data_IF_404089538403
#
_entry.id   IF_404089538403
#
_cell.length_a   1.000
_cell.length_b   1.000
_cell.length_c   1.000
_cell.angle_alpha   90.00
_cell.angle_beta   90.00
_cell.angle_gamma   90.00
#
_symmetry.space_group_name_H-M   'P 1'
#
loop_
_entity.id
_entity.type
_entity.pdbx_description
1 polymer ?
#
# COMPACT_ATOMS: atom_id res chain seq x y z
N UNK A 1 13.72 -29.44 8.73
CA UNK A 1 14.82 -29.83 7.94
C UNK A 1 15.82 -29.06 8.24
N UNK A 2 16.92 -29.89 8.67
CA UNK A 2 18.49 -29.61 9.81
C UNK A 2 19.48 -29.96 9.09
N UNK A 3 20.85 -29.27 9.47
CA UNK A 3 22.38 -30.14 8.95
C UNK A 3 22.54 -29.63 10.13
N UNK A 4 23.22 -30.85 10.79
CA UNK A 4 24.72 -30.43 12.09
C UNK A 4 26.06 -30.21 11.25
N UNK A 5 26.54 -29.26 11.56
CA UNK A 5 27.67 -28.51 11.41
C UNK A 5 28.74 -28.76 12.85
N UNK A 6 29.79 -29.11 12.28
CA UNK A 6 31.05 -29.18 13.27
C UNK A 6 30.98 -27.50 13.81
N UNK A 7 31.41 -27.42 14.96
CA UNK A 7 31.71 -26.23 16.01
C UNK A 7 32.69 -25.60 15.29
N UNK A 8 32.65 -24.00 14.82
CA UNK A 8 33.72 -23.09 14.68
C UNK A 8 34.86 -23.32 15.40
N UNK A 9 36.05 -22.98 14.97
CA UNK A 9 37.63 -23.84 15.72
C UNK A 9 37.40 -22.39 16.71
N UNK A 10 37.22 -21.39 16.52
CA UNK A 10 37.62 -19.83 17.20
C UNK A 10 36.57 -19.87 18.80
N UNK A 11 35.17 -20.79 18.63
CA UNK A 11 34.20 -20.33 19.48
C UNK A 11 34.40 -21.54 20.56
N UNK A 12 35.02 -21.09 21.80
CA UNK A 12 35.59 -21.77 22.97
C UNK A 12 34.28 -22.23 23.79
N UNK A 13 33.48 -21.50 24.23
CA UNK A 13 32.38 -21.80 24.95
C UNK A 13 31.41 -22.73 24.29
N UNK A 14 31.19 -23.03 22.97
CA UNK A 14 30.90 -23.86 22.47
C UNK A 14 31.34 -25.20 22.40
N UNK A 15 33.20 -25.38 22.45
CA UNK A 15 33.89 -26.19 22.20
C UNK A 15 33.88 -27.20 24.14
N UNK A 16 33.83 -26.24 25.11
CA UNK A 16 33.99 -26.77 26.25
C UNK A 16 32.40 -27.29 26.85
N UNK A 17 31.02 -26.37 25.50
CA UNK A 17 29.93 -27.48 25.83
C UNK A 17 29.67 -28.76 25.15
N UNK A 18 30.40 -29.15 24.32
CA UNK A 18 30.76 -30.20 23.33
C UNK A 18 31.22 -31.16 24.09
N UNK A 19 32.41 -31.19 24.52
CA UNK A 19 33.42 -31.82 25.24
C UNK A 19 32.62 -32.71 26.61
N UNK A 20 32.19 -32.27 26.92
CA UNK A 20 31.16 -33.42 27.57
C UNK A 20 29.87 -33.93 27.17
N UNK A 21 29.55 -33.63 26.21
CA UNK A 21 28.37 -34.23 25.07
C UNK A 21 28.75 -35.82 24.68
N UNK A 22 27.67 -36.46 25.04
CA UNK A 22 27.56 -38.09 24.36
C UNK A 22 27.10 -37.90 23.43
N UNK A 23 27.99 -38.53 22.43
CA UNK A 23 27.96 -38.19 20.41
C UNK A 23 26.31 -39.04 20.42
N UNK A 24 26.22 -39.94 21.24
CA UNK A 24 24.57 -40.61 20.91
C UNK A 24 23.29 -39.97 21.35
N UNK A 25 23.45 -39.04 21.82
CA UNK A 25 22.62 -38.17 22.65
C UNK A 25 21.85 -36.91 22.03
N UNK A 26 20.69 -36.33 22.43
CA UNK A 26 20.41 -35.29 21.55
C UNK A 26 20.41 -34.02 23.02
N UNK A 27 20.85 -32.99 22.70
CA UNK A 27 20.89 -32.43 23.58
C UNK A 27 20.09 -31.18 23.46
N UNK A 28 19.50 -30.63 24.35
CA UNK A 28 18.97 -28.55 23.88
C UNK A 28 19.75 -27.95 24.97
N UNK A 29 20.09 -26.56 24.41
CA UNK A 29 20.43 -25.73 25.39
C UNK A 29 19.93 -24.37 25.05
N UNK A 30 19.71 -23.67 26.28
CA UNK A 30 18.92 -22.65 25.90
C UNK A 30 20.25 -21.66 25.92
N UNK A 31 20.46 -20.35 24.84
CA UNK A 31 21.10 -20.06 25.03
C UNK A 31 20.70 -18.59 24.67
N UNK A 32 21.34 -17.33 25.22
CA UNK A 32 20.42 -15.71 24.51
C UNK A 32 22.35 -15.28 23.92
N UNK A 33 21.68 -15.24 22.77
CA UNK A 33 23.06 -14.21 21.82
C UNK A 33 22.99 -13.22 22.03
N UNK A 34 24.20 -12.40 22.04
CA UNK A 34 24.88 -10.95 22.02
C UNK A 34 25.16 -10.55 20.88
N UNK A 35 24.95 -11.12 19.73
CA UNK A 35 24.48 -10.22 18.71
C UNK A 35 23.61 -11.61 17.56
N UNK A 36 23.16 -10.36 16.95
CA UNK A 36 22.61 -10.83 15.36
C UNK A 36 21.53 -11.18 15.15
N UNK A 37 20.54 -12.03 14.71
CA UNK A 37 19.26 -12.00 14.06
C UNK A 37 18.46 -11.76 15.51
N UNK A 38 18.46 -13.13 16.52
CA UNK A 38 18.50 -12.98 17.65
C UNK A 38 18.77 -12.34 18.91
N UNK A 39 19.84 -11.27 18.63
CA UNK A 39 20.14 -10.71 19.77
C UNK A 39 19.25 -10.57 21.23
N UNK A 40 20.06 -10.76 22.40
CA UNK A 40 18.85 -10.29 23.55
C UNK A 40 17.81 -11.45 23.62
N UNK A 41 17.53 -12.36 23.31
CA UNK A 41 16.35 -13.37 22.48
C UNK A 41 16.48 -14.54 22.90
N UNK A 42 16.13 -15.36 23.91
CA UNK A 42 16.21 -16.46 24.58
C UNK A 42 16.08 -17.49 23.31
N UNK A 43 17.13 -18.52 23.16
CA UNK A 43 16.26 -19.25 22.12
C UNK A 43 17.05 -20.67 22.41
N UNK A 44 16.83 -21.80 21.66
CA UNK A 44 17.17 -22.58 21.73
C UNK A 44 18.03 -23.53 20.71
N UNK A 45 19.22 -24.04 21.44
CA UNK A 45 20.56 -24.74 20.14
C UNK A 45 20.06 -26.08 20.53
N UNK A 46 20.32 -27.19 19.89
CA UNK A 46 20.21 -28.27 19.57
C UNK A 46 21.39 -28.82 19.33
N UNK A 47 21.50 -30.31 19.80
CA UNK A 47 23.21 -30.72 19.47
C UNK A 47 22.89 -32.19 19.41
N UNK A 48 23.61 -33.08 18.33
CA UNK A 48 23.55 -34.40 18.46
C UNK A 48 24.83 -34.33 17.59
N UNK A 49 25.35 -35.87 18.37
CA UNK A 49 26.74 -36.50 17.46
C UNK A 49 27.84 -34.98 17.92
N UNK A 50 27.54 -34.15 19.32
CA UNK A 50 28.68 -33.03 18.95
C UNK A 50 28.34 -32.57 18.01
N UNK A 51 27.39 -32.14 17.17
CA UNK A 51 27.58 -31.26 16.16
C UNK A 51 26.01 -30.20 16.62
N UNK A 52 25.99 -28.78 15.84
CA UNK A 52 24.94 -27.82 16.31
C UNK A 52 24.13 -28.40 15.20
N UNK A 53 22.45 -28.23 15.43
CA UNK A 53 21.80 -27.91 14.40
C UNK A 53 21.55 -26.46 14.34
N UNK A 54 21.55 -26.65 12.68
CA UNK A 54 21.64 -25.63 11.68
C UNK A 54 20.16 -25.61 10.92
N UNK A 55 19.07 -25.15 10.92
CA UNK A 55 17.66 -25.04 10.59
C UNK A 55 17.40 -24.30 9.71
N UNK A 56 17.36 -24.97 8.23
CA UNK A 56 17.23 -24.97 7.22
C UNK A 56 16.34 -24.55 6.43
N UNK A 57 15.76 -24.19 7.73
CA UNK A 57 13.74 -22.86 7.07
C UNK A 57 14.16 -21.89 6.41
N UNK A 58 15.56 -21.15 7.10
CA UNK A 58 15.58 -20.02 6.43
C UNK A 58 17.19 -20.03 5.56
N UNK A 59 17.24 -20.89 4.87
CA UNK A 59 18.05 -20.99 3.70
C UNK A 59 17.76 -22.17 2.34
N UNK A 60 16.74 -22.88 3.10
CA UNK A 60 15.97 -23.99 1.82
C UNK A 60 14.78 -24.41 2.11
N UNK A 61 13.83 -24.90 0.71
CA UNK A 61 12.90 -25.41 1.19
C UNK A 61 13.01 -26.32 0.62
N UNK A 62 11.51 -27.34 0.16
CA UNK A 62 11.38 -28.67 -0.71
C UNK A 62 10.72 -28.27 -1.59
N UNK A 63 11.26 -28.40 -2.64
CA UNK A 63 10.63 -28.11 -3.96
C UNK A 63 10.87 -29.86 -4.75
N UNK A 64 9.54 -30.27 -5.32
CA UNK A 64 9.51 -31.95 -5.97
C UNK A 64 10.55 -32.71 -5.44
N UNK A 65 9.79 -33.10 -3.67
CA UNK A 65 10.89 -33.98 -2.71
C UNK A 65 12.47 -33.64 -2.92
N UNK A 66 13.07 -32.43 -3.29
CA UNK A 66 14.37 -32.35 -3.34
C UNK A 66 14.44 -31.28 -2.59
N UNK A 67 15.61 -30.89 -2.08
CA UNK A 67 16.12 -29.77 -1.00
C UNK A 67 16.44 -28.56 -1.92
N UNK A 68 16.34 -27.24 -1.83
CA UNK A 68 16.73 -26.20 -2.97
C UNK A 68 17.37 -25.39 -2.16
N UNK A 69 18.58 -25.11 -2.26
CA UNK A 69 19.20 -23.95 -1.57
C UNK A 69 18.82 -22.39 -1.91
N UNK A 70 18.70 -21.42 -0.82
CA UNK A 70 18.57 -20.01 -1.13
C UNK A 70 19.90 -19.61 -1.68
N UNK A 71 19.81 -18.41 -2.53
CA UNK A 71 21.13 -18.28 -2.76
C UNK A 71 20.96 -16.78 -2.40
N UNK A 72 22.26 -16.15 -1.76
CA UNK A 72 21.82 -13.85 -1.31
C UNK A 72 21.72 -13.97 -2.81
N UNK A 73 20.98 -13.06 -2.59
CA UNK A 73 20.39 -11.96 -3.74
C UNK A 73 21.44 -10.95 -4.48
N UNK A 74 22.00 -11.05 -5.19
CA UNK A 74 22.88 -10.01 -5.70
C UNK A 74 22.61 -8.81 -5.89
N UNK A 75 23.10 -7.74 -6.49
CA UNK A 75 22.47 -6.53 -7.19
C UNK A 75 22.84 -6.64 -8.65
N UNK A 76 22.82 -7.87 -9.29
CA UNK A 76 22.74 -8.08 -10.71
C UNK A 76 21.93 -9.29 -11.19
N UNK A 77 20.97 -9.15 -11.48
CA UNK A 77 19.70 -9.87 -11.87
C UNK A 77 19.79 -10.19 -13.30
N UNK A 78 20.10 -11.48 -13.38
CA UNK A 78 20.14 -12.09 -15.35
C UNK A 78 18.94 -12.06 -15.97
N UNK A 79 18.58 -12.28 -17.37
CA UNK A 79 17.69 -12.33 -18.25
C UNK A 79 17.01 -13.97 -17.95
N UNK A 80 17.93 -14.79 -17.16
CA UNK A 80 17.61 -16.12 -16.66
C UNK A 80 16.24 -16.31 -15.06
N UNK A 81 16.72 -14.91 -14.33
CA UNK A 81 15.81 -14.68 -13.12
C UNK A 81 14.51 -14.27 -13.39
N UNK A 82 14.75 -13.03 -14.76
CA UNK A 82 13.17 -12.12 -15.15
C UNK A 82 13.77 -12.07 -16.57
N UNK A 83 12.76 -13.14 -16.87
CA UNK A 83 12.16 -13.40 -18.40
C UNK A 83 12.03 -12.42 -19.17
N UNK A 84 12.30 -11.69 -20.63
CA UNK A 84 11.91 -11.03 -20.99
C UNK A 84 10.84 -10.91 -22.34
N UNK A 85 10.95 -12.32 -22.73
CA UNK A 85 10.48 -13.09 -23.87
C UNK A 85 9.17 -12.77 -23.77
N UNK A 86 8.21 -12.78 -22.78
CA UNK A 86 6.71 -13.03 -22.87
C UNK A 86 5.63 -11.66 -22.35
N UNK A 87 6.28 -10.37 -22.20
CA UNK A 87 6.54 -9.39 -21.44
C UNK A 87 5.16 -8.92 -22.30
N UNK A 88 5.06 -8.67 -23.58
CA UNK A 88 4.10 -8.13 -24.84
C UNK A 88 2.78 -8.32 -24.33
N UNK A 89 2.71 -9.95 -24.48
CA UNK A 89 1.15 -10.97 -23.89
C UNK A 89 0.93 -10.90 -22.51
N UNK A 90 1.70 -10.19 -21.46
CA UNK A 90 1.34 -10.03 -20.56
C UNK A 90 0.16 -9.35 -19.72
N UNK A 91 -1.17 -10.06 -18.72
CA UNK A 91 -2.21 -9.21 -18.81
C UNK A 91 -2.62 -8.79 -19.99
N UNK A 92 -2.62 -9.47 -21.22
CA UNK A 92 -3.40 -9.02 -22.15
C UNK A 92 -3.99 -7.94 -22.81
N UNK A 93 -2.76 -7.01 -22.75
CA UNK A 93 -2.69 -5.19 -23.08
C UNK A 93 -1.54 -5.22 -23.45
N UNK A 94 -1.69 -4.45 -24.75
CA UNK A 94 -0.67 -4.24 -25.71
C UNK A 94 -0.24 -2.82 -25.43
N UNK A 95 0.86 -2.55 -24.83
CA UNK A 95 1.54 -1.77 -24.38
C UNK A 95 3.17 -1.31 -24.70
N UNK A 96 3.73 -0.89 -26.18
CA UNK A 96 4.53 -0.99 -26.75
C UNK A 96 5.76 -0.48 -25.74
N UNK A 97 7.07 -0.60 -25.71
CA UNK A 97 8.04 -0.32 -24.97
C UNK A 97 7.71 0.62 -24.25
N UNK A 98 7.72 -0.50 -22.99
CA UNK A 98 7.49 0.18 -21.21
C UNK A 98 7.73 -0.49 -20.38
N UNK A 99 6.61 -1.32 -20.79
CA UNK A 99 6.17 -2.46 -20.25
C UNK A 99 6.94 -3.26 -18.89
N UNK A 100 6.64 -2.93 -17.80
CA UNK A 100 7.58 -4.00 -16.81
C UNK A 100 7.06 -5.29 -17.01
N UNK A 101 7.83 -6.69 -16.48
CA UNK A 101 7.36 -7.58 -16.38
C UNK A 101 7.28 -8.19 -14.83
N UNK A 102 5.99 -8.80 -14.73
CA UNK A 102 5.32 -9.44 -13.64
C UNK A 102 6.35 -10.51 -12.38
N UNK A 103 7.60 -10.86 -12.97
CA UNK A 103 8.72 -11.25 -11.95
C UNK A 103 9.49 -10.11 -11.86
N UNK A 104 9.38 -9.25 -12.48
CA UNK A 104 11.09 -8.43 -11.37
C UNK A 104 9.86 -7.62 -10.19
N UNK A 105 8.53 -7.13 -10.73
CA UNK A 105 7.87 -6.59 -9.22
C UNK A 105 7.54 -7.50 -8.32
N UNK A 106 7.34 -8.82 -9.23
CA UNK A 106 7.11 -9.85 -7.46
C UNK A 106 7.76 -10.10 -6.90
N UNK A 107 9.72 -9.92 -7.20
CA UNK A 107 10.79 -9.47 -6.66
C UNK A 107 10.50 -8.44 -5.91
N UNK A 108 10.59 -7.78 -6.78
CA UNK A 108 10.81 -5.97 -5.77
C UNK A 108 9.67 -6.20 -4.59
N UNK A 109 8.38 -6.83 -4.69
CA UNK A 109 7.82 -6.74 -3.88
C UNK A 109 8.05 -7.95 -2.50
N UNK A 110 8.53 -9.07 -2.86
CA UNK A 110 8.84 -9.98 -1.86
C UNK A 110 9.34 -9.53 -1.14
N UNK A 111 10.53 -8.46 -1.34
CA UNK A 111 12.21 -7.92 -0.12
C UNK A 111 11.65 -6.65 0.09
N UNK A 112 10.60 -5.95 -0.09
CA UNK A 112 10.16 -4.81 0.65
C UNK A 112 8.70 -5.22 1.00
N UNK A 113 8.22 -5.57 1.00
CA UNK A 113 6.53 -5.96 1.89
C UNK A 113 6.02 -6.91 2.13
N UNK A 114 5.60 -7.38 3.03
CA UNK A 114 4.63 -8.33 3.01
C UNK A 114 3.31 -8.71 2.80
N UNK A 115 2.89 -10.07 2.80
CA UNK A 115 1.00 -10.09 2.15
C UNK A 115 -0.04 -9.34 2.90
N UNK A 116 -0.89 -8.46 2.61
CA UNK A 116 -1.63 -7.38 3.23
C UNK A 116 -0.84 -6.00 3.05
N UNK A 117 0.01 -5.56 3.13
CA UNK A 117 1.06 -4.44 2.75
C UNK A 117 0.24 -3.61 1.55
N UNK A 118 0.48 -2.43 1.56
CA UNK A 118 -0.20 -1.07 0.39
C UNK A 118 1.26 -0.76 -0.34
N UNK A 119 0.45 -1.34 -1.37
CA UNK A 119 1.72 -0.36 -2.80
C UNK A 119 1.20 0.62 -3.39
N UNK A 120 2.00 1.83 -3.21
CA UNK A 120 1.61 2.55 -4.37
C UNK A 120 2.81 2.30 -5.28
N UNK A 121 1.81 3.08 -6.56
CA UNK A 121 2.78 3.51 -8.08
C UNK A 121 1.96 4.35 -8.15
N UNK A 122 2.31 5.83 -8.78
CA UNK A 122 1.81 7.33 -9.07
C UNK A 122 2.37 6.77 -10.61
N UNK A 123 3.06 6.03 -11.54
CA UNK A 123 3.06 5.92 -12.86
C UNK A 123 2.37 4.23 -13.52
N UNK A 124 1.42 4.49 -13.24
CA UNK A 124 0.79 2.62 -13.60
C UNK A 124 0.75 2.12 -14.86
N UNK A 125 1.00 3.27 -15.77
CA UNK A 125 1.21 2.85 -17.30
C UNK A 125 -0.10 1.34 -17.65
N UNK A 126 0.92 -0.08 -17.95
CA UNK A 126 0.13 -0.77 -18.11
C UNK A 126 -0.43 -1.92 -16.87
N UNK A 127 -0.52 -1.18 -15.50
CA UNK A 127 -1.13 -1.80 -15.02
C UNK A 127 -0.12 -2.97 -14.06
N UNK A 128 1.15 -3.46 -14.21
CA UNK A 128 1.53 -4.05 -13.95
C UNK A 128 1.69 -4.27 -12.01
N UNK A 129 2.32 -3.44 -11.70
CA UNK A 129 2.86 -3.09 -10.08
C UNK A 129 1.29 -3.36 -9.67
N UNK A 130 -0.34 -2.56 -10.15
CA UNK A 130 -1.21 -3.33 -9.57
C UNK A 130 -1.43 -5.18 -9.90
N UNK A 131 -1.49 -5.39 -10.98
CA UNK A 131 -1.73 -6.97 -11.23
C UNK A 131 -0.84 -7.67 -10.59
N UNK A 132 0.65 -7.41 -10.70
CA UNK A 132 1.71 -8.23 -9.60
C UNK A 132 1.29 -8.04 -7.94
N UNK A 133 1.48 -6.97 -7.09
CA UNK A 133 0.76 -6.62 -5.72
C UNK A 133 -0.97 -7.94 -5.45
N UNK A 134 -1.59 -7.33 -6.21
CA UNK A 134 -3.14 -8.05 -5.97
C UNK A 134 -2.98 -10.02 -6.09
N UNK A 135 -2.33 -10.32 -7.01
CA UNK A 135 -1.87 -11.67 -7.27
C UNK A 135 -1.28 -11.96 -5.78
N UNK A 136 -0.27 -11.17 -5.05
CA UNK A 136 0.63 -11.17 -4.12
C UNK A 136 -0.19 -11.35 -3.07
N UNK A 137 -1.66 -10.71 -2.97
CA UNK A 137 -2.32 -10.78 -1.43
C UNK A 137 -2.01 -9.22 -1.17
N UNK A 138 -1.39 -7.76 -1.87
CA UNK A 138 -1.17 -7.31 -1.18
C UNK A 138 -2.05 -5.79 -1.89
N UNK A 139 -2.58 -5.35 -0.77
CA UNK A 139 -3.49 -4.03 -1.66
C UNK A 139 -2.95 -2.69 -2.49
N UNK A 140 -3.32 -2.18 -3.36
CA UNK A 140 -2.72 -1.34 -3.84
C UNK A 140 -3.26 -0.03 -4.21
N UNK A 141 -2.66 0.76 -4.62
CA UNK A 141 -3.16 2.26 -4.93
C UNK A 141 -2.72 2.82 -6.15
N UNK A 142 -2.91 2.97 -7.82
CA UNK A 142 -2.42 3.02 -8.45
C UNK A 142 -3.12 4.21 -9.31
N UNK A 143 -2.24 5.79 -9.99
CA UNK A 143 -2.15 6.47 -10.41
C UNK A 143 -1.63 6.29 -11.88
N UNK A 144 -2.70 7.07 -12.50
CA UNK A 144 -1.58 7.44 -13.68
C UNK A 144 -2.54 8.22 -14.91
N UNK A 145 -1.82 9.17 -15.52
CA UNK A 145 -2.03 10.75 -16.26
C UNK A 145 -2.49 9.92 -17.63
N UNK A 146 -3.90 10.73 -17.66
CA UNK A 146 -4.55 10.19 -19.22
C UNK A 146 -5.75 8.91 -19.61
N UNK A 147 -5.42 8.28 -20.81
CA UNK A 147 -6.73 7.14 -21.13
C UNK A 147 -6.66 6.11 -20.66
N UNK A 148 -4.57 6.25 -20.36
CA UNK A 148 -4.08 4.47 -20.45
C UNK A 148 -4.99 3.22 -19.03
N UNK A 149 -5.70 4.46 -17.84
CA UNK A 149 -6.64 3.83 -17.00
C UNK A 149 -7.69 3.33 -17.49
N UNK A 150 -8.37 3.61 -18.76
CA UNK A 150 -9.60 2.86 -19.44
C UNK A 150 -8.49 2.16 -19.96
N UNK A 151 -8.11 1.98 -20.70
CA UNK A 151 -7.55 1.42 -22.62
C UNK A 151 -6.86 0.50 -21.56
N UNK A 152 -6.03 0.55 -20.51
CA UNK A 152 -5.11 -0.68 -20.58
C UNK A 152 -5.04 -1.22 -19.02
N UNK A 153 -5.34 -0.51 -17.99
CA UNK A 153 -5.33 -0.30 -16.30
C UNK A 153 -6.66 -1.64 -16.30
N UNK A 154 -7.78 -0.62 -16.33
CA UNK A 154 -9.29 -1.70 -16.20
C UNK A 154 -9.28 -2.82 -16.72
N UNK A 155 -8.93 -2.91 -18.37
CA UNK A 155 -9.43 -4.23 -19.19
C UNK A 155 -8.26 -5.10 -18.21
N UNK A 156 -7.33 -5.19 -18.12
CA UNK A 156 -5.89 -5.86 -17.57
C UNK A 156 -6.49 -6.31 -16.13
N UNK A 157 -6.69 -5.14 -14.96
CA UNK A 157 -6.94 -5.48 -13.74
C UNK A 157 -8.66 -6.77 -13.43
N UNK A 158 -9.90 -6.18 -14.99
CA UNK A 158 -10.57 -7.36 -14.79
C UNK A 158 -10.37 -8.57 -14.85
N UNK A 159 -9.93 -8.78 -15.65
CA UNK A 159 -9.15 -10.28 -16.19
C UNK A 159 -8.61 -10.77 -15.34
N UNK A 160 -7.87 -9.97 -14.36
CA UNK A 160 -6.85 -10.40 -12.93
C UNK A 160 -7.89 -10.91 -11.88
N UNK A 161 -8.88 -10.09 -11.97
CA UNK A 161 -9.76 -10.02 -10.51
C UNK A 161 -11.11 -11.24 -10.75
N UNK A 162 -11.34 -11.55 -12.19
CA UNK A 162 -12.14 -12.64 -13.01
C UNK A 162 -11.20 -13.98 -12.63
N UNK A 163 -9.92 -13.91 -13.00
CA UNK A 163 -9.18 -15.32 -12.54
C UNK A 163 -8.49 -15.68 -14.13
N UNK A 164 -9.03 -14.94 -14.94
CA UNK A 164 -8.67 -15.07 -16.56
C UNK A 164 -6.84 -14.77 -16.49
N UNK A 165 -6.86 -13.98 -16.10
CA UNK A 165 -5.42 -13.51 -16.46
C UNK A 165 -4.38 -14.44 -15.82
N UNK A 166 -4.23 -15.28 -16.91
CA UNK A 166 -3.08 -16.09 -16.47
C UNK A 166 -1.55 -16.06 -16.80
N UNK A 167 -1.41 -15.20 -17.26
CA UNK A 167 0.28 -14.76 -17.48
C UNK A 167 0.89 -13.92 -15.88
N UNK A 168 2.54 -13.69 -16.39
CA UNK A 168 2.94 -13.65 -15.76
C UNK A 168 3.23 -14.44 -14.60
N UNK A 169 2.63 -13.88 -13.09
CA UNK A 169 3.24 -14.74 -11.92
C UNK A 169 2.19 -15.50 -11.52
N UNK A 170 0.95 -15.77 -12.39
CA UNK A 170 -0.03 -15.93 -11.60
C UNK A 170 0.31 -17.52 -11.53
N UNK A 171 0.80 -18.25 -12.30
CA UNK A 171 1.12 -19.90 -12.20
C UNK A 171 2.00 -19.83 -10.79
N UNK A 172 2.91 -19.36 -10.95
CA UNK A 172 3.64 -18.88 -9.61
C UNK A 172 3.28 -18.78 -8.28
N UNK A 173 2.24 -18.29 -8.41
CA UNK A 173 1.85 -17.71 -6.82
C UNK A 173 0.46 -18.39 -6.88
N UNK A 174 0.06 -19.62 -7.61
CA UNK A 174 -1.13 -20.13 -7.91
C UNK A 174 -2.44 -19.27 -7.35
N UNK A 175 -2.04 -17.89 -8.27
CA UNK A 175 -3.57 -17.36 -8.67
C UNK A 175 -5.08 -17.73 -9.29
N UNK A 176 -6.03 -17.57 -8.39
CA UNK A 176 -7.13 -18.25 -9.10
C UNK A 176 -8.38 -16.87 -8.85
N UNK A 177 -7.99 -15.75 -9.48
CA UNK A 177 -8.99 -14.83 -9.17
C UNK A 177 -9.49 -13.91 -7.62
N UNK A 178 -10.64 -13.23 -7.74
CA UNK A 178 -10.85 -12.65 -6.69
C UNK A 178 -10.72 -11.17 -6.28
N UNK A 179 -11.32 -10.39 -5.35
CA UNK A 179 -10.93 -9.34 -4.75
C UNK A 179 -11.59 -8.53 -5.61
N UNK A 180 -11.38 -7.06 -5.88
CA UNK A 180 -11.88 -6.15 -6.39
C UNK A 180 -10.70 -4.51 -6.24
N UNK A 181 -11.08 -3.68 -7.38
CA UNK A 181 -10.59 -2.27 -7.25
C UNK A 181 -11.53 -1.41 -7.36
N UNK A 182 -11.93 -0.03 -6.89
CA UNK A 182 -12.08 0.95 -7.18
C UNK A 182 -11.21 2.17 -8.02
N UNK A 183 -12.15 2.83 -9.09
CA UNK A 183 -11.76 3.90 -10.21
C UNK A 183 -12.24 4.96 -9.59
N UNK A 184 -11.54 5.87 -9.59
CA UNK A 184 -11.87 7.05 -9.41
C UNK A 184 -11.32 7.67 -10.23
N UNK A 185 -11.52 8.94 -11.07
CA UNK A 185 -11.27 10.14 -12.13
C UNK A 185 -11.02 11.44 -11.18
N UNK A 186 -9.42 12.20 -11.06
CA UNK A 186 -9.68 13.58 -10.41
C UNK A 186 -10.57 14.65 -11.51
N UNK A 187 -11.45 15.17 -10.59
CA UNK A 187 -12.42 16.09 -11.28
C UNK A 187 -11.33 17.41 -10.64
N UNK A 188 -12.21 18.80 -12.06
CA UNK A 188 -11.84 19.94 -11.38
C UNK A 188 -11.86 20.42 -9.70
N UNK A 189 -10.79 21.20 -9.50
CA UNK A 189 -11.25 22.18 -8.39
C UNK A 189 -12.78 22.23 -8.33
N UNK A 190 -13.28 21.86 -7.04
CA UNK A 190 -14.27 22.40 -6.87
C UNK A 190 -14.72 23.58 -6.14
N UNK A 191 -14.13 24.35 -5.90
CA UNK A 191 -13.52 25.62 -5.69
C UNK A 191 -12.69 26.81 -6.81
N UNK A 192 -13.24 27.53 -6.70
CA UNK A 192 -12.58 29.26 -7.68
C UNK A 192 -12.89 30.13 -6.94
N UNK A 193 -11.78 30.93 -7.17
CA UNK A 193 -11.65 32.81 -6.41
C UNK A 193 -12.72 33.38 -7.86
N UNK A 194 -13.00 34.27 -7.53
CA UNK A 194 -14.37 34.79 -7.92
C UNK A 194 -13.31 36.06 -8.48
N UNK A 195 -13.51 37.52 -9.27
CA UNK A 195 -13.14 38.52 -9.46
C UNK A 195 -12.66 39.27 -8.35
N UNK A 196 -13.37 38.90 -7.06
CA UNK A 196 -12.72 39.98 -5.73
C UNK A 196 -12.56 38.72 -4.59
N UNK A 197 -11.81 37.71 -5.23
CA UNK A 197 -11.02 36.73 -4.17
C UNK A 197 -11.75 35.89 -3.51
N UNK A 198 -13.41 35.85 -3.66
CA UNK A 198 -14.18 35.11 -3.14
C UNK A 198 -14.32 33.56 -3.74
N UNK A 199 -14.27 33.12 -2.85
CA UNK A 199 -14.38 31.21 -2.98
C UNK A 199 -16.17 30.98 -3.31
N UNK A 200 -16.06 30.55 -4.83
CA UNK A 200 -17.34 30.26 -4.98
C UNK A 200 -17.29 29.12 -5.76
N UNK A 201 -18.29 28.03 -6.11
CA UNK A 201 -18.38 26.77 -6.78
C UNK A 201 -17.86 26.42 -8.16
N UNK A 202 -16.88 26.18 -8.67
CA UNK A 202 -16.44 26.15 -10.01
C UNK A 202 -17.79 25.61 -11.09
N UNK A 203 -17.47 26.75 -11.93
CA UNK A 203 -18.20 26.74 -13.14
C UNK A 203 -18.43 25.06 -14.01
N UNK A 204 -17.17 24.56 -13.79
CA UNK A 204 -16.92 23.16 -14.31
C UNK A 204 -17.57 22.46 -13.69
N UNK A 205 -18.31 22.54 -12.53
CA UNK A 205 -19.52 21.65 -12.05
C UNK A 205 -20.81 21.75 -12.25
N UNK A 206 -21.15 20.96 -12.81
CA UNK A 206 -22.89 20.91 -13.04
C UNK A 206 -23.31 19.84 -11.89
N UNK A 207 -24.67 20.29 -11.66
CA UNK A 207 -25.24 19.57 -10.46
C UNK A 207 -24.62 18.50 -9.87
N UNK A 208 -24.97 17.56 -10.84
CA UNK A 208 -24.39 16.07 -10.37
C UNK A 208 -23.08 15.71 -9.87
N UNK A 209 -22.24 16.15 -10.86
CA UNK A 209 -20.56 16.35 -10.14
C UNK A 209 -20.90 17.24 -9.28
N UNK A 210 -21.48 17.92 -8.64
CA UNK A 210 -21.43 19.12 -6.82
C UNK A 210 -22.06 17.55 -6.51
N UNK A 211 -23.10 17.77 -6.07
CA UNK A 211 -23.90 16.48 -5.44
C UNK A 211 -22.76 15.31 -4.85
N UNK A 212 -22.51 14.67 -6.05
CA UNK A 212 -21.48 13.36 -5.82
C UNK A 212 -19.82 14.09 -5.35
N UNK A 213 -19.23 15.25 -5.55
CA UNK A 213 -18.09 15.52 -4.47
C UNK A 213 -18.67 16.11 -3.47
N UNK A 214 -19.58 16.51 -2.75
CA UNK A 214 -19.95 16.81 -1.51
C UNK A 214 -20.53 15.39 -0.61
N UNK A 215 -21.27 14.56 -1.15
CA UNK A 215 -21.53 13.21 -0.73
C UNK A 215 -19.93 12.26 -0.20
N UNK A 216 -18.92 12.68 -1.30
CA UNK A 216 -17.76 12.06 -0.83
C UNK A 216 -16.93 12.23 0.37
N UNK A 217 -17.43 14.19 0.12
CA UNK A 217 -16.70 15.02 1.14
C UNK A 217 -16.88 14.83 2.68
N UNK A 218 -18.46 14.55 2.71
CA UNK A 218 -18.87 14.46 4.16
C UNK A 218 -19.51 12.60 4.46
N UNK A 219 -18.56 11.73 3.47
CA UNK A 219 -18.81 10.42 3.72
C UNK A 219 -20.00 9.80 3.99
N UNK A 220 -20.43 10.49 2.70
CA UNK A 220 -22.05 9.61 2.24
C UNK A 220 -21.29 9.10 0.45
N UNK A 221 -22.96 7.33 0.61
CA UNK A 221 -22.23 6.92 -0.84
C UNK A 221 -23.19 8.02 -1.33
N UNK A 222 -22.66 8.63 -3.14
CA UNK A 222 -23.49 8.98 -3.85
C UNK A 222 -24.30 7.73 -4.55
N UNK A 223 -25.93 7.92 -4.51
CA UNK A 223 -26.82 7.61 -5.08
C UNK A 223 -28.17 8.21 -5.27
N UNK A 224 -28.02 8.79 -5.77
CA UNK A 224 -29.42 9.76 -6.13
C UNK A 224 -30.84 8.83 -6.38
N UNK A 225 -31.74 9.72 -5.70
CA UNK A 225 -33.32 8.93 -6.08
C UNK A 225 -33.78 8.99 -7.23
N UNK A 226 -34.14 8.00 -7.52
CA UNK A 226 -35.30 8.12 -9.17
C UNK A 226 -36.59 8.70 -8.65
N UNK A 227 -37.49 8.83 -7.28
CA UNK A 227 -38.11 9.44 -6.81
C UNK A 227 -38.55 10.75 -5.76
N UNK A 228 -37.53 10.74 -5.36
CA UNK A 228 -36.90 11.56 -4.41
C UNK A 228 -36.23 12.37 -4.70
N UNK A 229 -36.40 13.68 -5.06
CA UNK A 229 -35.82 14.63 -5.58
C UNK A 229 -34.66 15.25 -5.05
N UNK A 230 -34.73 15.46 -3.44
CA UNK A 230 -33.80 15.88 -2.83
C UNK A 230 -32.43 14.91 -2.56
N UNK A 231 -32.99 13.35 -2.53
CA UNK A 231 -32.10 12.22 -1.97
C UNK A 231 -31.27 12.15 -2.97
N UNK A 232 -29.67 12.45 -2.93
CA UNK A 232 -28.59 12.56 -3.59
C UNK A 232 -27.87 11.25 -3.24
N UNK A 233 -28.40 10.83 -2.29
CA UNK A 233 -27.14 9.63 -1.38
C UNK A 233 -27.10 9.44 0.03
N UNK A 234 -27.02 8.22 0.87
CA UNK A 234 -27.12 7.93 2.38
C UNK A 234 -25.32 7.89 2.88
N UNK A 235 -25.83 7.94 3.85
CA UNK A 235 -24.46 7.45 4.79
C UNK A 235 -25.05 5.96 5.39
N UNK A 236 -25.86 6.20 6.32
CA UNK A 236 -27.01 4.81 6.66
C UNK A 236 -28.26 4.74 6.37
N UNK A 237 -28.93 4.06 6.61
CA UNK A 237 -30.16 3.65 6.26
C UNK A 237 -31.27 4.72 6.39
N UNK A 238 -31.01 5.47 7.02
CA UNK A 238 -32.08 6.67 7.57
C UNK A 238 -31.25 8.21 7.58
N UNK A 239 -30.02 8.36 7.04
CA UNK A 239 -29.35 9.63 6.97
C UNK A 239 -28.90 9.77 5.53
N UNK A 240 -29.52 10.60 5.09
CA UNK A 240 -29.90 10.99 3.56
C UNK A 240 -29.21 12.62 3.08
N UNK A 241 -28.62 12.55 1.97
CA UNK A 241 -27.89 14.31 1.79
C UNK A 241 -28.49 14.44 0.35
N UNK A 242 -28.97 16.14 0.99
CA UNK A 242 -29.15 16.91 -0.16
C UNK A 242 -28.51 17.80 -0.52
N UNK A 243 -28.21 18.41 -1.84
CA UNK A 243 -26.73 19.33 -2.20
C UNK A 243 -27.27 20.17 -3.19
N UNK A 244 -27.47 21.42 -3.16
CA UNK A 244 -27.66 22.31 -4.09
C UNK A 244 -27.23 23.59 -4.14
N UNK A 245 -27.04 24.36 -5.30
CA UNK A 245 -26.50 25.70 -5.87
C UNK A 245 -27.82 27.03 -5.10
N UNK A 246 -28.88 26.69 -4.93
CA UNK A 246 -29.58 27.81 -4.51
C UNK A 246 -29.77 28.09 -3.11
N UNK A 247 -29.75 29.64 -2.38
CA UNK A 247 -30.54 29.93 -1.57
C UNK A 247 -31.72 29.37 -0.56
N UNK A 248 -31.79 28.32 0.20
CA UNK A 248 -32.95 28.17 1.08
C UNK A 248 -33.94 29.04 1.46
N UNK A 249 -34.93 29.18 1.72
CA UNK A 249 -35.88 29.97 2.44
C UNK A 249 -36.37 29.35 3.91
N UNK A 250 -36.95 29.71 4.89
CA UNK A 250 -37.56 28.67 5.64
C UNK A 250 -38.74 27.76 5.32
N UNK A 251 -39.58 28.65 4.40
CA UNK A 251 -41.01 27.88 3.88
C UNK A 251 -40.34 26.56 3.30
N UNK A 252 -39.25 26.96 2.66
CA UNK A 252 -38.86 25.70 1.56
C UNK A 252 -37.95 24.13 2.76
N UNK A 253 -37.81 25.15 3.35
CA UNK A 253 -36.63 24.24 4.42
C UNK A 253 -37.75 23.38 5.35
N UNK A 254 -39.14 24.21 5.32
CA UNK A 254 -40.31 23.16 6.71
C UNK A 254 -40.93 22.12 5.57
N UNK A 255 -40.79 22.33 4.38
CA UNK A 255 -41.41 21.52 3.18
C UNK A 255 -40.83 20.42 2.92
N UNK A 256 -39.34 20.63 2.78
CA UNK A 256 -37.69 19.62 2.84
C UNK A 256 -38.46 18.66 4.23
N UNK A 257 -38.35 19.29 5.23
CA UNK A 257 -38.36 18.22 6.81
C UNK A 257 -39.63 17.55 7.02
N UNK A 258 -40.97 18.15 6.14
CA UNK A 258 -41.93 17.40 6.19
C UNK A 258 -41.88 16.21 5.23
N UNK A 259 -41.41 16.09 4.17
CA UNK A 259 -41.02 15.07 3.41
C UNK A 259 -39.86 14.37 3.63
N UNK A 260 -38.96 14.57 4.35
CA UNK A 260 -37.93 13.60 4.87
C UNK A 260 -38.91 12.94 6.28
N UNK A 261 -39.85 13.73 6.82
CA UNK A 261 -40.46 12.92 7.83
C UNK A 261 -39.30 12.43 8.77
N UNK A 262 -40.06 12.31 10.24
CA UNK A 262 -39.24 12.17 11.60
C UNK A 262 -38.43 10.97 11.57
N UNK A 263 -38.85 9.64 10.96
CA UNK A 263 -37.87 8.64 10.96
C UNK A 263 -36.46 8.57 10.24
N UNK A 264 -36.09 9.99 9.84
CA UNK A 264 -34.78 9.87 8.56
C UNK A 264 -34.35 11.26 8.95
N UNK A 265 -33.08 11.61 8.78
CA UNK A 265 -32.16 12.68 9.22
C UNK A 265 -31.52 12.94 7.32
N UNK A 266 -31.67 14.72 7.21
CA UNK A 266 -31.23 15.00 6.11
C UNK A 266 -29.94 16.09 6.58
N UNK A 267 -29.23 15.84 5.66
CA UNK A 267 -27.88 16.44 5.72
C UNK A 267 -28.09 17.52 4.37
N UNK A 268 -28.36 19.31 4.44
CA UNK A 268 -28.34 20.08 3.04
C UNK A 268 -27.42 20.51 3.09
N UNK A 269 -27.11 20.39 1.96
CA UNK A 269 -25.78 21.53 1.96
C UNK A 269 -26.12 22.35 0.51
N UNK A 270 -25.67 23.98 1.03
CA UNK A 270 -26.78 24.51 -0.13
C UNK A 270 -25.68 25.54 -0.33
N UNK A 271 -25.53 27.39 -1.06
CA UNK A 271 -24.97 27.67 -1.19
C UNK A 271 -25.59 29.23 -0.08
N UNK A 272 -26.09 28.98 0.74
CA UNK A 272 -27.11 29.97 1.59
C UNK A 272 -28.68 29.16 1.93
N UNK A 273 -28.67 29.79 3.22
CA UNK A 273 -29.89 29.26 4.07
C UNK A 273 -30.35 31.01 5.26
N UNK A 274 -31.77 30.97 4.96
CA UNK A 274 -32.61 32.24 5.76
C UNK A 274 -33.07 31.47 7.23
N UNK A 275 -32.22 30.67 8.00
CA UNK A 275 -32.52 30.61 9.10
C UNK A 275 -31.36 30.09 10.12
N UNK A 276 -31.79 29.85 11.83
CA UNK A 276 -31.14 29.11 12.01
C UNK A 276 -30.83 27.97 11.91
N UNK A 277 -29.40 27.93 12.10
CA UNK A 277 -28.67 26.20 11.99
C UNK A 277 -29.54 25.02 12.82
N UNK A 278 -30.68 25.43 13.80
CA UNK A 278 -30.87 24.20 14.25
C UNK A 278 -32.82 24.46 14.40
N UNK A 279 -33.17 24.66 13.02
CA UNK A 279 -34.30 25.44 13.11
C UNK A 279 -35.19 24.24 12.72
N UNK A 280 -34.88 22.83 12.57
CA UNK A 280 -35.50 21.78 12.21
C UNK A 280 -34.74 20.48 12.96
N UNK A 281 -35.49 19.47 14.14
CA UNK A 281 -34.46 18.94 14.54
C UNK A 281 -34.27 17.30 13.71
N UNK A 282 -34.86 17.57 12.17
CA UNK A 282 -34.48 16.18 10.99
C UNK A 282 -33.45 16.81 10.56
N UNK A 283 -33.42 18.16 10.47
CA UNK A 283 -31.68 18.67 9.09
C UNK A 283 -31.27 19.36 9.77
N UNK A 284 -30.15 18.82 9.11
CA UNK A 284 -28.68 19.61 9.47
C UNK A 284 -27.98 20.11 8.17
N UNK A 285 -28.02 21.75 8.21
CA UNK A 285 -27.89 22.70 7.26
C UNK A 285 -26.23 23.50 7.31
N UNK A 286 -25.53 23.32 6.29
CA UNK A 286 -24.16 23.35 5.93
C UNK A 286 -24.02 24.37 4.86
N UNK A 287 -23.14 25.07 4.76
CA UNK A 287 -22.75 26.22 3.52
C UNK A 287 -21.86 25.90 2.73
N UNK A 288 -22.00 25.19 1.53
CA UNK A 288 -20.81 24.54 0.85
C UNK A 288 -19.73 25.13 0.83
N UNK A 289 -19.18 26.34 0.36
CA UNK A 289 -17.71 27.20 0.76
C UNK A 289 -17.16 26.82 1.54
N UNK A 290 -17.72 27.04 2.85
CA UNK A 290 -17.33 27.23 4.07
C UNK A 290 -16.75 25.88 4.40
N UNK A 291 -17.93 24.80 4.07
CA UNK A 291 -17.47 23.52 4.49
C UNK A 291 -16.42 22.88 3.73
N UNK A 292 -16.61 23.13 2.88
CA UNK A 292 -15.19 22.48 1.78
C UNK A 292 -14.03 23.40 1.66
N UNK A 293 -14.04 24.56 2.34
CA UNK A 293 -12.15 24.84 2.96
C UNK A 293 -12.09 24.62 4.36
N UNK A 294 -12.88 24.40 5.12
CA UNK A 294 -12.24 23.51 6.64
C UNK A 294 -11.87 22.31 6.26
N UNK A 295 -11.87 21.82 5.16
CA UNK A 295 -11.53 19.90 5.03
C UNK A 295 -10.78 19.90 4.18
N UNK A 296 -10.26 20.62 3.22
CA UNK A 296 -8.94 20.63 2.29
C UNK A 296 -8.10 21.68 2.69
N UNK A 297 -6.91 21.47 1.93
CA UNK A 297 -5.84 22.94 1.70
C UNK A 297 -6.26 23.23 0.18
N UNK A 298 -6.14 24.78 0.56
CA UNK A 298 -6.10 25.02 -1.05
C UNK A 298 -4.71 26.10 -1.15
N UNK A 299 -4.97 26.69 -2.38
CA UNK A 299 -3.88 27.37 -3.15
C UNK A 299 -2.44 27.00 -2.70
N UNK A 300 -2.34 26.11 -2.85
CA UNK A 300 -0.75 25.45 -3.13
C UNK A 300 -0.45 24.46 -4.40
N UNK A 301 0.04 25.65 -5.24
CA UNK A 301 0.32 24.84 -6.99
C UNK A 301 1.92 25.14 -6.61
N UNK A 302 2.54 25.45 -5.23
CA UNK A 302 3.72 25.20 -5.80
C UNK A 302 4.30 23.76 -4.99
N UNK A 303 4.52 22.58 -6.37
CA UNK A 303 4.80 21.61 -5.98
C UNK A 303 6.50 20.91 -5.86
N UNK A 304 6.87 22.14 -5.36
CA UNK A 304 8.22 21.96 -5.01
C UNK A 304 8.27 21.39 -3.97
N UNK A 305 8.71 19.79 -3.93
CA UNK A 305 8.79 18.93 -2.49
C UNK A 305 10.47 19.63 -2.36
N UNK A 306 10.69 20.79 -1.49
CA UNK A 306 11.48 20.78 -0.81
C UNK A 306 11.60 19.87 0.75
N UNK A 307 12.30 18.29 0.00
CA UNK A 307 12.35 17.17 0.88
C UNK A 307 13.89 17.65 2.25
N UNK A 308 13.12 18.79 2.43
CA UNK A 308 14.78 19.33 3.94
C UNK A 308 14.19 18.95 5.35
N UNK A 309 12.97 17.73 5.35
CA UNK A 309 12.56 17.46 6.72
C UNK A 309 12.36 16.15 6.33
N UNK A 310 12.71 15.06 5.73
CA UNK A 310 12.20 13.89 6.18
C UNK A 310 13.01 13.22 7.45
N UNK A 311 11.80 12.91 8.57
CA UNK A 311 12.05 12.48 9.81
C UNK A 311 13.08 11.20 9.47
N UNK A 312 14.41 11.94 10.02
CA UNK A 312 15.58 10.93 9.97
C UNK A 312 15.13 9.89 11.23
N UNK A 313 15.00 8.38 10.83
CA UNK A 313 14.57 7.18 11.54
C UNK A 313 15.70 6.84 12.91
N UNK A 314 15.51 7.53 13.53
CA UNK A 314 16.55 7.17 14.86
C UNK A 314 17.40 6.31 14.69
N UNK A 315 18.99 6.47 14.37
CA UNK A 315 19.91 5.26 14.45
C UNK A 315 19.75 4.71 15.81
N UNK A 316 19.61 3.12 15.40
CA UNK A 316 20.11 2.61 16.73
C UNK A 316 21.15 2.91 17.41
N UNK A 317 20.95 3.57 18.57
CA UNK A 317 22.70 3.40 19.20
C UNK A 317 23.99 2.95 19.35
N UNK A 318 24.82 3.13 18.63
CA UNK A 318 26.03 2.55 18.20
C UNK A 318 26.22 2.02 19.49
N UNK A 319 27.16 0.72 19.33
CA UNK A 319 27.07 -0.06 20.37
C UNK A 319 28.59 0.29 20.65
N UNK A 320 29.18 0.62 21.69
CA UNK A 320 30.39 1.52 21.81
C UNK A 320 31.28 0.31 21.29
N UNK A 321 31.99 1.17 20.26
CA UNK A 321 33.22 1.26 19.29
C UNK A 321 34.48 0.55 20.11
N UNK A 322 34.55 -0.33 20.60
CA UNK A 322 36.23 -1.10 20.84
C UNK A 322 37.51 -0.94 19.74
N UNK A 323 37.79 0.10 20.57
CA UNK A 323 39.41 0.46 19.56
C UNK A 323 40.26 -0.87 19.49
N UNK A 324 39.91 -1.05 18.20
CA UNK A 324 41.38 -1.68 17.55
C UNK A 324 41.30 -1.49 15.55
N UNK A 325 42.84 -0.62 15.82
CA UNK A 325 43.36 -0.67 14.77
C UNK A 325 43.37 -1.79 13.50
N UNK A 326 42.44 -0.99 12.70
CA UNK A 326 42.34 -2.30 11.70
C UNK A 326 43.97 -1.81 11.13
N UNK A 327 44.43 -2.71 10.49
CA UNK A 327 45.89 -2.65 9.78
C UNK A 327 45.40 -2.55 8.25
N UNK A 328 45.20 -2.24 7.60
CA UNK A 328 45.48 -1.76 6.08
C UNK A 328 46.06 -2.76 5.35
N UNK A 329 44.82 -3.38 4.73
CA UNK A 329 45.57 -4.52 3.62
C UNK A 329 45.60 -4.43 2.27
N UNK A 330 46.46 -3.15 2.00
CA UNK A 330 46.67 -2.80 0.95
C UNK A 330 48.09 -1.82 0.79
N UNK A 331 49.08 -2.26 1.12
CA UNK A 331 50.86 -1.48 1.12
C UNK A 331 51.46 -2.87 0.45
N UNK A 332 51.76 -2.92 -0.81
CA UNK A 332 52.68 -3.63 -1.62
C UNK A 332 52.96 -2.54 -2.49
N UNK A 333 53.90 -1.67 -1.83
CA UNK A 333 55.73 -1.45 -2.11
C UNK A 333 56.57 -2.14 -2.03
N UNK A 334 57.66 -2.41 -2.87
CA UNK A 334 58.83 -3.06 -3.33
C UNK A 334 60.00 -2.31 -2.94
N UNK A 335 60.75 -2.41 -1.95
CA UNK A 335 61.98 -2.75 -2.68
C UNK A 335 63.27 -3.31 -1.81
N UNK A 336 64.00 -4.11 -2.45
CA UNK A 336 65.42 -4.43 -2.33
C UNK A 336 66.13 -4.46 -0.91
N UNK A 337 66.00 -5.37 -0.63
CA UNK A 337 67.60 -6.03 -0.43
C UNK A 337 68.04 -7.62 -0.98
#
# INVERSE_FOLDING_TARGET
>A
LFRTNQIQKENSFQKDLVSDMDKKKLYSVEYTPSRGKYEGQKIDLFYYNAELFSWLKDTAEIKDNSIVKFSNLTNFWRNEDIPKADIANEGGVKFPRGKKPEQLLKRILEISTNPGDLVLDSFGGSGTTAATAHKMGRKWVLVELGDQCNTHIIPRLKKVIDGEDQTGISKAVNWQGGGGFRYYKLAPSLLEQDRWGRWVISKDYDAAMLAEAICKLEGFTYAPSDTEWWNHGYSTEQDRIYVTTQTLSVEQLEVLSDEVGEDRTLLVCCSAFRCKVDCFPNLTLKKIPKMVLSRCEWGHDDYSLNVENLPMKEKPKEAPQSNQRQADLFDVEGNQD
#
